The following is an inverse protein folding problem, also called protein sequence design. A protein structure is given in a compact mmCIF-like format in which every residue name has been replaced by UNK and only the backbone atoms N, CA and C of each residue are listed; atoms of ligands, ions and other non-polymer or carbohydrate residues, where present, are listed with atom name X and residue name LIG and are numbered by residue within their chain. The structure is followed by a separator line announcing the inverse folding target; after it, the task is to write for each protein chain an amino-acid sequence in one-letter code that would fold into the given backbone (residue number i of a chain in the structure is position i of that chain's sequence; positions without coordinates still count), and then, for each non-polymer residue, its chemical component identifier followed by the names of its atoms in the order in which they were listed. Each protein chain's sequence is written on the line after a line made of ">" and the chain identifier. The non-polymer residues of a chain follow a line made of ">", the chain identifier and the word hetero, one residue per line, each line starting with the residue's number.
data_IF_330394773434
#
_entry.id   IF_330394773434
#
_cell.length_a   1.000
_cell.length_b   1.000
_cell.length_c   1.000
_cell.angle_alpha   90.00
_cell.angle_beta   90.00
_cell.angle_gamma   90.00
#
_symmetry.space_group_name_H-M   'P 1'
#
loop_
_entity.id
_entity.type
_entity.pdbx_description
1 polymer ?
#
# COMPACT_ATOMS: atom_id res chain seq x y z
N UNK A 1 -10.93 -28.57 45.74
CA UNK A 1 -10.63 -27.45 44.65
C UNK A 1 -9.57 -27.43 44.32
N UNK A 2 -9.21 -27.79 43.00
CA UNK A 2 -8.25 -27.35 42.19
C UNK A 2 -8.27 -26.65 41.65
N UNK A 3 -7.60 -25.56 41.75
CA UNK A 3 -7.74 -23.96 40.87
C UNK A 3 -6.57 -24.01 39.74
N UNK A 4 -7.04 -24.23 38.41
CA UNK A 4 -6.50 -24.31 37.28
C UNK A 4 -6.06 -22.65 37.04
N UNK A 5 -4.94 -22.17 37.48
CA UNK A 5 -4.94 -20.93 36.82
C UNK A 5 -4.35 -21.04 35.09
N UNK A 6 -5.06 -20.18 34.68
CA UNK A 6 -4.90 -19.85 32.60
C UNK A 6 -3.30 -18.89 32.73
N UNK A 7 -2.32 -19.13 32.53
CA UNK A 7 -1.32 -18.07 32.43
C UNK A 7 -1.60 -17.50 30.88
N UNK A 8 -2.43 -16.56 30.87
CA UNK A 8 -3.06 -15.81 29.35
C UNK A 8 -0.98 -15.31 28.82
N UNK A 9 -0.55 -15.67 28.13
CA UNK A 9 0.29 -15.30 27.48
C UNK A 9 -0.37 -14.49 26.48
N UNK A 10 0.39 -12.94 27.02
CA UNK A 10 0.11 -11.63 26.36
C UNK A 10 1.20 -11.77 25.30
N UNK A 11 0.93 -12.00 23.96
CA UNK A 11 1.78 -12.21 23.01
C UNK A 11 2.62 -10.03 22.97
N UNK A 12 3.04 -9.94 23.20
CA UNK A 12 3.18 -8.34 22.79
C UNK A 12 3.99 -7.84 21.46
N UNK A 13 2.45 -7.40 20.42
CA UNK A 13 2.60 -7.05 19.13
C UNK A 13 3.43 -5.38 19.21
N UNK A 14 4.39 -5.54 18.75
CA UNK A 14 5.24 -4.05 17.92
C UNK A 14 3.55 -3.48 17.60
N UNK A 15 3.00 -2.57 17.95
CA UNK A 15 2.48 -1.72 16.71
C UNK A 15 3.17 -0.51 17.03
N UNK A 16 2.79 -0.07 15.08
CA UNK A 16 3.45 1.18 15.14
C UNK A 16 2.39 1.77 14.08
N UNK A 17 2.66 3.10 14.33
CA UNK A 17 0.78 4.08 13.56
C UNK A 17 2.13 4.70 12.28
N UNK A 18 1.83 4.16 11.38
CA UNK A 18 2.47 5.09 9.55
C UNK A 18 2.04 6.17 9.37
N UNK A 19 2.24 7.60 9.86
CA UNK A 19 1.82 8.50 9.13
C UNK A 19 1.91 8.55 7.70
N UNK A 20 0.23 8.99 7.20
CA UNK A 20 0.30 8.34 5.50
C UNK A 20 0.77 10.19 5.05
N UNK A 21 1.25 11.26 5.67
CA UNK A 21 1.47 12.68 5.13
C UNK A 21 2.83 12.36 4.93
N UNK A 22 3.69 11.39 5.64
CA UNK A 22 4.96 12.11 5.69
C UNK A 22 6.02 11.18 4.75
N UNK A 23 5.13 10.65 3.88
CA UNK A 23 6.01 9.63 2.53
C UNK A 23 6.47 7.99 3.51
N UNK A 24 7.18 7.40 3.05
CA UNK A 24 7.65 5.82 3.14
C UNK A 24 8.58 6.25 4.89
N UNK A 25 8.05 5.31 5.44
CA UNK A 25 8.51 5.12 6.53
C UNK A 25 9.12 3.53 6.66
N UNK A 26 10.11 4.03 6.91
CA UNK A 26 11.79 2.68 6.60
C UNK A 26 11.85 2.22 7.48
N UNK A 27 11.69 0.98 7.99
CA UNK A 27 12.28 -0.19 9.23
C UNK A 27 12.84 -0.78 8.72
N UNK A 28 13.44 -1.64 9.78
CA UNK A 28 14.69 -3.09 9.84
C UNK A 28 14.56 -3.81 10.90
N UNK A 29 14.67 -4.76 10.39
CA UNK A 29 13.87 -6.13 11.23
C UNK A 29 15.36 -7.39 11.40
N UNK A 30 16.00 -7.61 12.20
CA UNK A 30 17.19 -8.73 12.27
C UNK A 30 16.79 -9.76 13.02
N UNK A 31 15.95 -10.44 12.70
CA UNK A 31 15.88 -12.14 13.54
C UNK A 31 16.42 -12.56 14.09
N UNK A 32 16.02 -12.99 14.94
CA UNK A 32 17.01 -13.98 16.20
C UNK A 32 16.34 -15.89 15.75
N UNK A 33 17.38 -16.71 16.37
CA UNK A 33 16.91 -17.95 16.28
C UNK A 33 15.94 -18.34 17.24
N UNK A 34 14.32 -19.35 16.47
CA UNK A 34 13.20 -19.16 16.87
C UNK A 34 12.53 -18.36 17.16
N UNK A 35 12.69 -17.36 16.01
CA UNK A 35 11.82 -15.83 16.07
C UNK A 35 10.27 -16.28 15.51
N UNK A 36 9.45 -15.62 16.51
CA UNK A 36 7.95 -15.71 15.78
C UNK A 36 7.32 -14.57 16.13
N UNK A 37 8.53 -13.33 16.02
CA UNK A 37 7.57 -12.08 16.19
C UNK A 37 6.79 -11.19 15.14
N UNK A 38 5.98 -10.99 15.35
CA UNK A 38 4.99 -9.69 14.79
C UNK A 38 5.11 -8.66 14.88
N UNK A 39 5.16 -7.65 13.87
CA UNK A 39 5.28 -6.55 13.19
C UNK A 39 4.34 -5.98 13.11
N UNK A 40 3.65 -5.15 13.23
CA UNK A 40 2.11 -4.82 12.54
C UNK A 40 1.87 -3.05 12.52
N UNK A 41 1.66 -2.99 11.37
CA UNK A 41 2.17 -1.28 11.13
C UNK A 41 0.45 -1.13 10.75
N UNK A 42 0.03 0.16 11.21
CA UNK A 42 -1.76 0.46 10.56
C UNK A 42 -1.29 1.87 10.58
N UNK A 43 -2.05 2.00 9.23
CA UNK A 43 -2.07 3.85 8.87
C UNK A 43 -2.33 4.59 9.47
N UNK A 44 -2.49 6.18 9.96
CA UNK A 44 -2.90 6.74 10.37
C UNK A 44 -4.37 7.37 10.21
N UNK A 45 -4.76 7.22 9.10
CA UNK A 45 -5.53 7.80 7.89
C UNK A 45 -6.50 6.85 6.90
N UNK A 46 -6.42 5.66 7.89
CA UNK A 46 -7.44 4.29 7.07
C UNK A 46 -6.91 4.31 5.73
N UNK A 47 -5.89 4.29 4.99
CA UNK A 47 -5.88 3.76 3.86
C UNK A 47 -4.85 2.35 3.93
N UNK A 48 -4.53 1.74 3.11
CA UNK A 48 -3.81 0.57 3.12
C UNK A 48 -2.77 1.03 2.48
N UNK A 49 -1.79 0.11 2.86
CA UNK A 49 -0.26 0.03 3.22
C UNK A 49 0.32 -0.72 2.14
N UNK A 50 1.41 -0.22 1.61
CA UNK A 50 2.04 -1.07 0.61
C UNK A 50 3.23 -1.17 1.76
N UNK A 51 3.96 -2.38 1.36
CA UNK A 51 5.58 -2.85 2.37
C UNK A 51 6.56 -3.46 0.72
N UNK A 52 7.54 -2.61 1.19
CA UNK A 52 8.15 -2.74 -0.53
C UNK A 52 9.57 -2.98 0.99
N UNK A 53 10.47 -4.80 0.17
CA UNK A 53 11.69 -4.84 0.89
C UNK A 53 12.82 -4.04 -0.05
N UNK A 54 13.59 -3.28 0.62
CA UNK A 54 14.71 -2.68 -0.56
C UNK A 54 15.44 -3.88 0.01
N UNK A 55 16.11 -4.47 0.90
CA UNK A 55 17.25 -5.67 0.86
C UNK A 55 16.43 -6.36 2.31
N UNK A 56 17.25 -7.37 2.33
CA UNK A 56 17.00 -8.40 3.51
C UNK A 56 17.38 -10.05 3.00
N UNK A 57 17.78 -10.88 4.01
CA UNK A 57 17.85 -12.42 3.73
C UNK A 57 17.36 -12.87 4.79
N UNK A 58 16.81 -14.46 4.67
CA UNK A 58 16.20 -15.28 5.36
C UNK A 58 16.96 -16.82 5.09
N UNK A 59 16.99 -17.65 5.95
CA UNK A 59 17.57 -19.27 5.50
C UNK A 59 16.70 -19.93 4.60
N UNK A 60 16.65 -20.13 3.18
CA UNK A 60 15.82 -21.01 2.25
C UNK A 60 15.77 -22.21 3.01
N UNK A 61 14.29 -22.58 2.89
CA UNK A 61 13.94 -23.46 3.49
C UNK A 61 13.52 -24.24 4.51
N UNK A 62 13.74 -22.84 5.39
CA UNK A 62 13.95 -23.12 6.93
C UNK A 62 13.26 -21.79 8.12
N UNK A 63 13.67 -20.73 7.21
CA UNK A 63 13.03 -19.53 8.01
C UNK A 63 12.19 -18.23 7.00
N UNK A 64 11.02 -18.74 7.51
CA UNK A 64 9.93 -18.25 6.75
C UNK A 64 9.47 -16.29 6.62
N UNK A 65 9.28 -15.48 5.56
CA UNK A 65 8.77 -14.29 5.97
C UNK A 65 7.35 -14.47 5.47
N UNK A 66 6.34 -14.16 6.48
CA UNK A 66 4.63 -13.86 6.28
C UNK A 66 4.54 -12.51 6.59
N UNK A 67 3.71 -12.42 5.50
CA UNK A 67 3.06 -10.92 5.27
C UNK A 67 1.43 -11.07 5.52
N UNK A 68 1.10 -10.57 6.56
CA UNK A 68 -0.63 -10.65 6.94
C UNK A 68 -1.50 -9.25 6.27
N UNK A 69 -2.49 -9.67 5.68
CA UNK A 69 -3.03 -8.69 5.09
C UNK A 69 -4.02 -7.91 6.28
N UNK A 70 -4.98 -7.40 5.80
CA UNK A 70 -5.32 -5.89 7.17
C UNK A 70 -6.39 -7.22 7.91
N UNK A 71 -6.60 -8.30 7.44
CA UNK A 71 -7.75 -9.24 8.11
C UNK A 71 -6.57 -10.07 9.49
N UNK A 72 -5.57 -10.10 9.39
CA UNK A 72 -4.59 -10.57 10.16
C UNK A 72 -4.25 -12.21 9.95
N UNK A 73 -4.80 -12.40 8.99
CA UNK A 73 -5.04 -14.04 8.29
C UNK A 73 -4.57 -14.44 6.73
N UNK A 74 -5.43 -13.83 5.89
CA UNK A 74 -4.85 -13.60 4.87
C UNK A 74 -3.09 -13.75 4.43
N UNK A 75 -2.22 -14.78 4.16
CA UNK A 75 -0.94 -14.62 3.69
C UNK A 75 -0.97 -13.88 2.46
N UNK A 76 -0.09 -12.91 2.37
CA UNK A 76 -0.38 -12.19 1.41
C UNK A 76 1.86 -12.86 0.59
N UNK A 77 2.13 -13.68 1.36
CA UNK A 77 3.66 -14.21 0.86
C UNK A 77 3.50 -15.44 0.67
N UNK A 78 1.90 -16.14 0.50
CA UNK A 78 2.30 -17.85 0.78
C UNK A 78 2.92 -18.59 -0.14
N UNK A 79 3.04 -18.01 -1.37
CA UNK A 79 3.26 -18.37 -2.95
C UNK A 79 5.11 -18.53 -2.38
N UNK A 80 5.57 -17.57 -2.01
CA UNK A 80 7.24 -17.38 -2.41
C UNK A 80 7.64 -16.90 -0.45
N UNK A 81 7.32 -17.97 0.61
CA UNK A 81 8.08 -17.34 2.24
C UNK A 81 9.28 -16.84 2.16
N UNK A 82 10.23 -17.72 1.66
CA UNK A 82 11.84 -17.35 1.28
C UNK A 82 12.30 -16.59 -0.03
N UNK A 83 11.61 -15.44 -0.21
CA UNK A 83 11.92 -14.44 -1.94
C UNK A 83 12.22 -15.55 -2.74
N UNK A 84 13.40 -14.52 -3.24
CA UNK A 84 14.28 -15.31 -4.56
C UNK A 84 15.58 -15.80 -4.36
N UNK A 85 14.96 -17.18 -3.72
CA UNK A 85 16.60 -18.20 -3.14
C UNK A 85 16.96 -17.19 -1.44
N UNK A 86 16.40 -17.31 -0.67
CA UNK A 86 16.20 -16.74 0.49
C UNK A 86 16.42 -14.85 0.40
N UNK A 87 16.69 -14.71 -0.86
CA UNK A 87 16.64 -13.25 -1.13
C UNK A 87 15.03 -12.28 -0.99
N UNK A 88 15.03 -11.82 0.33
CA UNK A 88 13.62 -10.89 0.07
C UNK A 88 13.91 -9.54 -1.07
N UNK A 89 14.54 -8.81 -1.49
CA UNK A 89 14.87 -7.58 -1.93
C UNK A 89 14.01 -7.50 -3.37
N UNK A 90 13.65 -5.89 -3.52
CA UNK A 90 12.23 -6.15 -4.24
C UNK A 90 11.12 -6.62 -4.59
N UNK A 91 10.75 -7.51 -3.47
CA UNK A 91 9.20 -8.19 -2.89
C UNK A 91 8.30 -6.74 -2.37
N UNK A 92 7.54 -6.46 -2.84
CA UNK A 92 5.93 -5.78 -2.92
C UNK A 92 4.72 -6.67 -2.58
N UNK A 93 4.05 -6.10 -1.31
CA UNK A 93 2.97 -6.45 -0.73
C UNK A 93 2.02 -5.07 -0.14
N UNK A 94 1.02 -5.20 -0.93
CA UNK A 94 0.09 -4.08 -0.62
C UNK A 94 -1.45 -4.63 0.46
N UNK A 95 -2.06 -4.31 1.44
CA UNK A 95 -2.65 -4.70 1.99
C UNK A 95 -4.16 -4.45 1.56
N UNK A 96 -5.37 -4.83 1.74
CA UNK A 96 -6.73 -4.49 1.53
C UNK A 96 -6.99 -3.32 2.14
N UNK A 97 -6.45 -3.40 3.39
CA UNK A 97 -7.23 -1.85 4.39
C UNK A 97 -5.63 -1.51 4.92
N UNK A 98 -6.43 -0.93 6.19
CA UNK A 98 -5.20 0.24 6.91
C UNK A 98 -4.34 -0.41 7.54
N UNK A 99 -3.84 -2.21 7.68
CA UNK A 99 -2.89 -2.54 8.40
C UNK A 99 -2.31 -3.66 7.68
N UNK A 100 -0.75 -4.17 7.55
CA UNK A 100 -0.26 -4.66 7.17
C UNK A 100 0.87 -5.49 8.55
N UNK A 101 1.13 -6.92 8.65
CA UNK A 101 1.69 -7.00 9.12
C UNK A 101 2.76 -8.37 8.83
N UNK A 102 4.59 -7.93 9.50
CA UNK A 102 5.03 -8.47 8.87
C UNK A 102 5.70 -9.64 10.06
N UNK A 103 5.82 -11.23 9.48
CA UNK A 103 5.56 -11.97 10.91
C UNK A 103 7.08 -13.24 9.95
N UNK A 104 7.83 -13.03 10.95
CA UNK A 104 9.12 -14.18 10.61
C UNK A 104 8.44 -15.40 11.67
N UNK A 105 9.12 -16.46 11.12
CA UNK A 105 9.16 -17.94 11.78
C UNK A 105 10.23 -18.34 11.20
N UNK A 106 11.51 -18.18 12.61
CA UNK A 106 13.05 -19.06 12.12
C UNK A 106 12.99 -20.35 13.01
N UNK A 107 14.02 -21.05 12.56
CA UNK A 107 14.23 -22.24 13.04
C UNK A 107 15.73 -22.06 14.35
N UNK A 108 16.08 -23.00 15.33
CA UNK A 108 16.95 -22.41 16.16
C UNK A 108 18.68 -22.39 15.88
N UNK A 109 18.39 -22.23 14.02
CA UNK A 109 19.95 -21.97 14.15
C UNK A 109 20.44 -21.29 12.63
N UNK A 110 21.32 -20.33 12.75
CA UNK A 110 21.95 -19.37 11.04
C UNK A 110 20.45 -18.27 11.15
N UNK A 111 20.35 -17.36 11.62
CA UNK A 111 20.04 -16.08 11.54
C UNK A 111 20.04 -14.94 11.40
N UNK A 112 19.67 -13.75 10.90
CA UNK A 112 20.04 -12.73 11.07
C UNK A 112 21.11 -12.11 12.09
N UNK A 113 20.57 -12.68 13.65
CA UNK A 113 21.62 -11.60 14.81
C UNK A 113 22.44 -12.77 14.83
N UNK A 114 23.21 -13.29 14.22
CA UNK A 114 24.24 -14.36 14.53
C UNK A 114 25.09 -13.92 13.04
N UNK A 115 24.82 -12.67 12.11
CA UNK A 115 25.67 -12.76 11.04
C UNK A 115 25.45 -12.84 10.16
N UNK A 116 24.49 -13.98 10.15
CA UNK A 116 25.00 -15.26 8.74
C UNK A 116 23.80 -14.15 7.43
N UNK A 117 22.71 -13.51 8.07
CA UNK A 117 22.14 -13.13 6.77
C UNK A 117 21.91 -11.58 7.10
N UNK A 118 21.47 -10.85 6.22
CA UNK A 118 21.20 -9.53 5.43
C UNK A 118 20.15 -8.89 6.41
N UNK A 119 19.84 -8.40 7.40
CA UNK A 119 18.53 -7.72 8.38
C UNK A 119 17.70 -7.64 7.25
N UNK A 120 16.21 -7.77 7.54
CA UNK A 120 14.98 -6.84 6.51
C UNK A 120 15.19 -5.84 6.71
N UNK A 121 15.02 -4.84 5.09
CA UNK A 121 14.97 -3.58 5.10
C UNK A 121 13.90 -3.58 4.46
N UNK A 122 13.07 -2.60 4.93
CA UNK A 122 11.77 -2.18 4.04
C UNK A 122 10.80 -1.48 4.54
N UNK A 123 10.26 -0.56 3.26
CA UNK A 123 9.29 0.53 3.14
C UNK A 123 8.48 0.16 3.35
N UNK A 124 7.37 1.48 4.30
CA UNK A 124 5.89 1.18 4.80
C UNK A 124 5.87 2.42 4.19
N UNK A 125 4.79 2.21 2.93
CA UNK A 125 3.95 3.28 2.42
C UNK A 125 2.57 3.53 2.26
N UNK A 126 1.53 4.48 2.85
CA UNK A 126 0.19 4.54 1.98
C UNK A 126 -0.03 4.57 1.05
N UNK A 127 -1.20 3.76 0.66
CA UNK A 127 -1.61 3.71 -0.31
C UNK A 127 -2.93 4.99 -0.97
N UNK A 128 -2.49 6.41 -0.54
CA UNK A 128 -3.34 7.19 -0.77
C UNK A 128 -3.94 7.71 -2.74
N UNK A 129 -5.13 7.50 -2.95
CA UNK A 129 -5.62 8.24 -3.40
C UNK A 129 -5.73 9.48 -3.70
N UNK A 130 -5.26 10.54 -4.51
CA UNK A 130 -5.66 12.10 -4.96
C UNK A 130 -6.63 11.67 -5.58
N UNK A 131 -8.00 12.86 -5.57
CA UNK A 131 -8.66 12.76 -6.04
C UNK A 131 -8.29 13.61 -7.55
N UNK A 132 -8.80 13.85 -8.49
CA UNK A 132 -8.23 14.60 -9.70
C UNK A 132 -8.39 16.41 -9.55
N UNK A 133 -7.95 17.27 -10.17
CA UNK A 133 -8.50 18.61 -9.70
C UNK A 133 -8.95 18.61 -11.15
N UNK A 134 -10.62 19.18 -11.09
CA UNK A 134 -10.69 19.65 -12.19
C UNK A 134 -11.24 21.40 -12.39
N UNK A 135 -11.12 22.22 -13.39
CA UNK A 135 -12.09 23.29 -13.19
C UNK A 135 -12.81 23.72 -14.48
N UNK A 136 -14.14 24.37 -14.39
CA UNK A 136 -15.24 24.28 -15.65
C UNK A 136 -14.57 26.04 -15.68
N UNK A 137 -15.12 25.70 -17.15
CA UNK A 137 -14.58 26.97 -17.80
C UNK A 137 -16.06 27.24 -19.03
N UNK A 138 -16.59 28.35 -18.83
CA UNK A 138 -17.36 28.70 -20.01
C UNK A 138 -16.63 29.59 -20.75
N UNK A 139 -16.60 28.68 -22.30
CA UNK A 139 -15.35 29.48 -23.45
C UNK A 139 -16.78 29.43 -24.54
N UNK A 140 -17.72 30.41 -24.34
CA UNK A 140 -18.69 30.75 -25.16
C UNK A 140 -19.45 32.04 -24.38
N UNK A 141 -19.63 32.87 -25.12
CA UNK A 141 -20.65 34.25 -25.11
C UNK A 141 -21.76 33.17 -25.69
N UNK A 142 -22.93 33.61 -25.22
CA UNK A 142 -24.05 33.17 -26.07
C UNK A 142 -24.16 33.99 -27.17
N UNK A 143 -23.85 33.30 -28.76
CA UNK A 143 -23.78 34.17 -29.96
C UNK A 143 -25.02 33.98 -30.45
N UNK A 144 -25.57 34.86 -31.42
CA UNK A 144 -26.57 34.75 -32.28
C UNK A 144 -26.81 33.13 -32.64
N UNK A 145 -27.48 32.18 -31.84
CA UNK A 145 -27.84 30.90 -32.41
C UNK A 145 -28.40 30.19 -30.64
N UNK A 146 -27.88 31.02 -29.81
CA UNK A 146 -28.08 30.14 -28.34
C UNK A 146 -27.36 28.85 -28.44
N UNK A 147 -25.78 28.62 -28.81
CA UNK A 147 -25.35 27.40 -28.47
C UNK A 147 -23.62 28.00 -27.67
N UNK A 148 -23.98 27.27 -26.71
CA UNK A 148 -22.20 27.12 -25.49
C UNK A 148 -21.93 26.01 -25.80
N UNK A 149 -20.47 25.83 -25.46
CA UNK A 149 -19.33 25.17 -25.04
C UNK A 149 -19.16 25.14 -23.92
N UNK A 150 -19.01 24.06 -23.04
CA UNK A 150 -17.98 23.75 -21.67
C UNK A 150 -16.93 23.60 -22.14
N UNK A 151 -16.05 23.82 -21.12
CA UNK A 151 -14.43 23.73 -21.12
C UNK A 151 -14.56 22.65 -19.52
N UNK A 152 -13.74 21.79 -19.72
CA UNK A 152 -13.56 20.93 -18.49
C UNK A 152 -11.94 20.40 -18.49
N UNK A 153 -11.44 21.66 -17.14
CA UNK A 153 -10.04 22.25 -17.58
C UNK A 153 -9.23 20.83 -16.52
N UNK A 154 -8.81 20.03 -16.95
CA UNK A 154 -8.59 19.19 -15.62
C UNK A 154 -6.65 19.39 -15.09
N UNK A 155 -6.86 20.34 -13.91
CA UNK A 155 -5.40 20.59 -13.68
C UNK A 155 -4.24 19.73 -13.17
N UNK A 156 -4.83 18.46 -12.89
CA UNK A 156 -4.45 17.26 -12.04
C UNK A 156 -5.22 16.32 -11.80
N UNK A 157 -4.23 15.17 -12.66
CA UNK A 157 -4.73 13.78 -13.30
C UNK A 157 -5.02 13.35 -11.28
N UNK A 158 -4.60 13.49 -10.27
CA UNK A 158 -4.25 12.82 -8.98
C UNK A 158 -3.78 11.63 -9.07
N UNK A 159 -4.17 10.48 -8.31
CA UNK A 159 -3.51 9.28 -8.76
C UNK A 159 -3.73 8.54 -10.09
N UNK A 160 -4.58 8.95 -10.90
CA UNK A 160 -5.13 8.13 -11.85
C UNK A 160 -4.15 8.31 -13.22
N UNK A 161 -4.43 7.05 -13.58
CA UNK A 161 -3.44 7.37 -15.21
C UNK A 161 -4.05 7.91 -16.60
N UNK A 162 -5.69 8.23 -16.17
CA UNK A 162 -6.64 8.30 -17.26
C UNK A 162 -7.82 8.86 -16.45
N UNK A 163 -8.44 10.26 -16.85
CA UNK A 163 -10.11 10.45 -16.46
C UNK A 163 -10.80 10.38 -17.62
N UNK A 164 -12.24 9.72 -17.58
CA UNK A 164 -13.18 9.53 -18.49
C UNK A 164 -14.13 10.87 -17.93
N UNK A 165 -14.26 12.13 -18.65
CA UNK A 165 -15.37 12.75 -18.29
C UNK A 165 -16.85 12.18 -19.56
N UNK A 166 -17.85 12.74 -19.00
CA UNK A 166 -18.98 12.52 -19.25
C UNK A 166 -19.59 13.70 -19.36
N UNK A 167 -20.79 14.26 -20.25
CA UNK A 167 -22.20 14.91 -19.67
C UNK A 167 -23.20 13.90 -19.67
N UNK A 168 -24.74 15.03 -19.14
CA UNK A 168 -25.93 14.25 -19.07
C UNK A 168 -26.51 14.60 -20.29
N UNK A 169 -25.84 15.55 -21.39
CA UNK A 169 -26.68 16.18 -22.72
C UNK A 169 -26.23 14.97 -23.39
N UNK A 170 -25.44 14.34 -23.68
CA UNK A 170 -25.43 13.04 -24.66
C UNK A 170 -24.35 13.46 -25.59
N UNK A 171 -23.18 14.12 -25.01
CA UNK A 171 -22.08 14.26 -25.68
C UNK A 171 -21.33 12.75 -25.92
N UNK A 172 -20.15 12.84 -26.47
CA UNK A 172 -19.50 11.23 -26.37
C UNK A 172 -18.55 12.09 -26.01
N UNK A 173 -18.13 10.52 -24.75
CA UNK A 173 -17.40 10.53 -23.54
C UNK A 173 -15.83 10.84 -24.01
N UNK A 174 -15.24 11.92 -23.71
CA UNK A 174 -13.52 11.88 -23.50
C UNK A 174 -13.07 11.43 -22.37
N UNK A 175 -11.46 10.78 -22.88
CA UNK A 175 -10.86 10.38 -22.28
C UNK A 175 -9.57 11.08 -22.34
N UNK A 176 -9.19 11.77 -21.01
CA UNK A 176 -7.62 12.48 -20.78
C UNK A 176 -6.53 11.27 -19.96
N UNK A 177 -5.37 11.63 -20.30
CA UNK A 177 -4.28 10.65 -20.30
C UNK A 177 -3.31 11.96 -19.64
N UNK A 178 -3.55 13.30 -19.71
CA UNK A 178 -2.36 14.62 -19.22
C UNK A 178 -3.26 15.01 -18.99
N UNK A 179 -2.98 16.58 -18.06
CA UNK A 179 -3.64 17.61 -18.11
C UNK A 179 -4.31 18.75 -19.18
N UNK A 180 -4.73 19.35 -19.28
CA UNK A 180 -5.61 19.98 -19.95
C UNK A 180 -7.39 20.24 -20.53
N UNK A 181 -7.65 20.67 -21.49
CA UNK A 181 -9.18 20.95 -21.57
C UNK A 181 -9.41 20.61 -22.48
N UNK A 182 -10.81 20.14 -21.78
CA UNK A 182 -11.76 18.79 -22.54
C UNK A 182 -12.73 19.95 -23.15
N UNK A 183 -13.22 20.08 -24.40
CA UNK A 183 -14.33 20.53 -24.91
C UNK A 183 -16.10 19.95 -24.84
N UNK A 184 -17.57 20.07 -24.46
CA UNK A 184 -18.46 19.69 -24.68
C UNK A 184 -19.28 20.48 -24.91
N UNK A 185 -20.50 20.40 -25.90
CA UNK A 185 -21.36 20.77 -26.42
C UNK A 185 -20.83 20.99 -28.75
N UNK A 186 -21.29 21.53 -28.91
CA UNK A 186 -22.19 23.25 -28.56
C UNK A 186 -24.00 22.37 -28.12
N UNK A 187 -24.11 23.24 -26.97
CA UNK A 187 -25.54 22.84 -26.35
C UNK A 187 -26.31 23.92 -26.92
#
# INVERSE_FOLDING_TARGET
>A
ASMVVFLCLSVSYGQTTIPCADGAFNDTYCYTPNDTNQIVYTSDSGFPLRLTFIEGQVELNFDEVIILDSDGVTNLNAGNPYGNTGDMSGFVFESSGDTITLQITSDGVASCSDGLFVPLNYDINCLTCTDPTIEFTNDGMCETGQQFTIGVDITDLGSSTSITVTDDQGSAAQTATTTGILFFGPY
#
